data_IF_958738692422
#
_entry.id   IF_958738692422
#
_cell.length_a   1.000
_cell.length_b   1.000
_cell.length_c   1.000
_cell.angle_alpha   90.00
_cell.angle_beta   90.00
_cell.angle_gamma   90.00
#
_symmetry.space_group_name_H-M   'P 1'
#
loop_
_entity.id
_entity.type
_entity.pdbx_description
1 polymer ?
#
# COMPACT_ATOMS: atom_id res chain seq x y z
N UNK A 1 -23.19 -47.66 38.02
CA UNK A 1 -22.07 -46.79 37.53
C UNK A 1 -23.38 -46.04 37.27
N UNK A 2 -23.25 -44.60 37.18
CA UNK A 2 -23.89 -43.51 36.87
C UNK A 2 -23.46 -43.12 35.61
N UNK A 3 -23.96 -42.83 34.57
CA UNK A 3 -24.44 -42.19 33.25
C UNK A 3 -23.74 -40.93 33.22
N UNK A 4 -23.10 -40.21 32.93
CA UNK A 4 -22.18 -38.49 32.80
C UNK A 4 -23.32 -38.24 31.72
N UNK A 5 -24.37 -37.37 32.11
CA UNK A 5 -25.13 -36.55 31.33
C UNK A 5 -24.29 -35.32 31.10
N UNK A 6 -23.79 -34.94 30.21
CA UNK A 6 -23.44 -33.69 29.51
C UNK A 6 -24.36 -32.82 29.05
N UNK A 7 -23.81 -31.39 30.00
CA UNK A 7 -25.11 -30.68 29.58
C UNK A 7 -25.47 -30.26 28.24
N UNK A 8 -26.39 -30.36 27.73
CA UNK A 8 -27.23 -29.84 26.30
C UNK A 8 -26.12 -28.49 26.03
N UNK A 9 -25.53 -27.73 26.73
CA UNK A 9 -24.70 -26.59 26.37
C UNK A 9 -23.12 -26.89 26.54
N UNK A 10 -22.77 -28.19 26.85
CA UNK A 10 -21.30 -28.48 26.69
C UNK A 10 -21.31 -29.26 25.50
N UNK A 11 -22.22 -30.14 24.68
CA UNK A 11 -22.52 -30.55 23.32
C UNK A 11 -22.53 -29.58 22.45
N UNK A 12 -23.65 -28.09 22.28
CA UNK A 12 -23.57 -27.40 21.31
C UNK A 12 -21.97 -26.20 21.47
N UNK A 13 -21.44 -26.35 22.57
CA UNK A 13 -19.50 -25.97 22.59
C UNK A 13 -18.86 -26.87 21.28
N UNK A 14 -19.33 -27.87 21.41
CA UNK A 14 -18.35 -29.31 20.41
C UNK A 14 -18.40 -28.88 19.11
N UNK A 15 -19.61 -28.18 18.70
CA UNK A 15 -20.20 -28.05 17.25
C UNK A 15 -19.41 -26.68 16.86
N UNK A 16 -19.20 -25.81 17.52
CA UNK A 16 -18.69 -24.00 16.82
C UNK A 16 -16.67 -24.72 16.82
N UNK A 17 -16.45 -24.96 15.98
CA UNK A 17 -15.34 -24.78 15.11
C UNK A 17 -14.70 -23.64 15.39
N UNK A 18 -13.95 -23.43 16.70
CA UNK A 18 -13.41 -22.15 16.86
C UNK A 18 -12.93 -21.52 15.28
N UNK A 19 -13.32 -20.65 14.87
CA UNK A 19 -12.60 -20.24 13.56
C UNK A 19 -11.47 -19.90 13.51
N UNK A 20 -10.16 -20.71 13.10
CA UNK A 20 -9.41 -20.84 13.55
C UNK A 20 -8.47 -19.31 12.50
N UNK A 21 -8.37 -18.69 13.09
CA UNK A 21 -7.57 -16.71 12.87
C UNK A 21 -6.66 -17.45 11.76
N UNK A 22 -6.47 -16.37 10.30
CA UNK A 22 -5.62 -16.86 9.49
C UNK A 22 -4.39 -16.28 9.67
N UNK A 23 -3.69 -17.24 10.22
CA UNK A 23 -1.95 -17.55 10.22
C UNK A 23 -0.94 -16.65 9.73
N UNK A 24 -0.88 -15.18 9.24
CA UNK A 24 0.21 -14.92 7.95
C UNK A 24 1.40 -15.45 8.42
N UNK A 25 2.07 -16.02 7.44
CA UNK A 25 3.54 -16.41 7.53
C UNK A 25 4.15 -16.01 5.79
N UNK A 26 5.66 -15.39 6.15
CA UNK A 26 6.25 -15.39 5.24
C UNK A 26 6.07 -16.12 3.66
N UNK A 27 5.80 -15.27 2.79
CA UNK A 27 6.00 -16.43 1.46
C UNK A 27 7.07 -15.81 0.21
N UNK A 28 7.42 -14.93 0.10
CA UNK A 28 8.34 -14.33 -0.61
C UNK A 28 8.78 -12.48 -0.84
N UNK A 29 10.30 -12.68 -1.17
CA UNK A 29 10.34 -11.33 -0.74
C UNK A 29 11.31 -11.04 -2.37
N UNK A 30 11.46 -10.04 -2.84
CA UNK A 30 11.78 -9.58 -4.34
C UNK A 30 12.19 -8.27 -4.21
N UNK A 31 13.41 -7.93 -5.11
CA UNK A 31 13.63 -6.34 -5.24
C UNK A 31 12.09 -5.90 -6.08
N UNK A 32 11.46 -4.74 -6.40
CA UNK A 32 10.79 -4.21 -7.04
C UNK A 32 11.22 -3.05 -7.78
N UNK A 33 12.02 -1.87 -7.29
CA UNK A 33 12.43 -0.76 -8.08
C UNK A 33 13.83 -0.66 -7.75
N UNK A 34 15.14 -0.32 -8.55
CA UNK A 34 15.65 -0.23 -8.08
C UNK A 34 16.41 1.55 -8.16
N UNK A 35 17.26 2.14 -7.57
CA UNK A 35 17.87 3.28 -7.16
C UNK A 35 17.77 3.73 -9.22
N UNK A 36 17.11 4.66 -9.54
CA UNK A 36 17.23 5.41 -10.98
C UNK A 36 17.78 6.85 -10.85
N UNK A 37 18.03 6.92 -12.35
CA UNK A 37 19.14 8.54 -12.20
C UNK A 37 18.21 9.30 -13.74
N UNK A 38 17.32 10.35 -13.59
CA UNK A 38 16.95 10.86 -14.97
C UNK A 38 18.27 11.90 -15.36
N UNK A 39 18.82 11.63 -16.10
CA UNK A 39 20.17 12.65 -16.15
C UNK A 39 19.60 14.11 -17.58
N UNK A 40 18.45 13.50 -18.07
CA UNK A 40 17.68 14.84 -19.27
C UNK A 40 17.04 15.84 -17.81
N UNK A 41 16.12 15.30 -16.77
CA UNK A 41 15.76 16.31 -15.77
C UNK A 41 16.86 16.59 -14.26
N UNK A 42 18.03 16.10 -14.74
CA UNK A 42 18.82 15.50 -13.26
C UNK A 42 18.21 15.65 -12.31
N UNK A 43 17.57 14.17 -12.12
CA UNK A 43 16.28 14.05 -11.06
C UNK A 43 16.64 12.50 -10.66
N UNK A 44 16.88 12.11 -9.58
CA UNK A 44 17.21 11.09 -8.73
C UNK A 44 15.85 10.69 -8.34
N UNK A 45 15.37 9.44 -8.67
CA UNK A 45 14.07 8.21 -8.78
C UNK A 45 14.55 7.60 -8.06
N UNK A 46 13.79 7.62 -6.68
CA UNK A 46 13.99 6.68 -5.43
C UNK A 46 13.55 5.03 -5.72
N UNK A 47 13.95 4.38 -4.83
CA UNK A 47 13.65 2.67 -4.98
C UNK A 47 12.32 2.84 -4.14
N UNK A 48 12.17 3.82 -3.44
CA UNK A 48 10.32 3.54 -2.47
C UNK A 48 9.32 3.32 -3.53
N UNK A 49 8.68 2.17 -2.47
CA UNK A 49 7.58 1.89 -3.04
C UNK A 49 6.15 2.83 -2.78
N UNK A 50 5.78 3.44 -3.64
CA UNK A 50 4.60 4.43 -2.94
C UNK A 50 3.25 3.20 -2.58
N UNK A 51 3.24 2.62 -3.92
CA UNK A 51 1.92 2.07 -3.40
C UNK A 51 2.01 0.23 -4.12
N UNK A 52 0.77 -0.30 -3.97
CA UNK A 52 0.64 -1.70 -3.92
C UNK A 52 -0.94 -1.77 -4.11
N UNK A 53 -1.01 -2.67 -5.62
CA UNK A 53 -2.47 -3.26 -5.69
C UNK A 53 -2.77 -3.96 -6.08
N UNK A 54 -3.10 -5.35 -5.70
CA UNK A 54 -3.18 -6.49 -6.09
C UNK A 54 -4.29 -6.97 -7.38
N UNK A 55 -3.99 -7.23 -8.66
CA UNK A 55 -4.62 -7.89 -9.52
C UNK A 55 -5.32 -8.86 -9.50
N UNK A 56 -6.32 -9.63 -10.71
CA UNK A 56 -7.05 -10.57 -10.18
C UNK A 56 -5.77 -11.83 -10.78
N UNK A 57 -6.19 -13.01 -9.57
CA UNK A 57 -5.74 -14.02 -9.80
C UNK A 57 -6.09 -15.09 -10.31
N UNK A 58 -5.17 -15.05 -11.40
CA UNK A 58 -5.14 -16.24 -12.58
C UNK A 58 -4.05 -17.50 -12.68
N UNK A 59 -4.54 -19.05 -12.96
CA UNK A 59 -3.57 -20.04 -13.12
C UNK A 59 -2.97 -19.68 -12.54
N UNK A 60 -3.33 -19.95 -10.74
CA UNK A 60 -2.62 -20.29 -9.59
C UNK A 60 -1.62 -19.39 -9.59
N UNK A 61 -1.59 -18.20 -10.12
CA UNK A 61 -0.47 -16.87 -9.59
C UNK A 61 -1.16 -15.90 -9.39
N UNK A 62 -0.12 -15.39 -8.62
CA UNK A 62 -0.85 -13.71 -8.45
C UNK A 62 -0.11 -12.73 -8.71
N UNK A 63 -1.15 -11.51 -8.83
CA UNK A 63 -0.80 -10.35 -9.52
C UNK A 63 -0.44 -9.08 -9.17
N UNK A 64 0.50 -8.34 -9.07
CA UNK A 64 0.79 -7.12 -8.19
C UNK A 64 1.18 -5.91 -9.38
N UNK A 65 0.80 -4.86 -9.05
CA UNK A 65 1.21 -3.55 -9.26
C UNK A 65 2.09 -2.94 -8.23
N UNK A 66 3.46 -2.52 -8.54
CA UNK A 66 4.11 -1.66 -7.74
C UNK A 66 4.32 -0.34 -8.57
N UNK A 67 4.44 0.39 -7.86
CA UNK A 67 4.68 1.91 -8.14
C UNK A 67 5.77 2.78 -7.18
N UNK A 68 6.89 3.16 -7.68
CA UNK A 68 7.48 4.58 -7.20
C UNK A 68 6.89 5.87 -7.39
N UNK A 69 7.89 6.69 -7.64
CA UNK A 69 7.51 7.89 -7.81
C UNK A 69 7.55 8.08 -9.26
N UNK A 70 7.82 7.65 -10.55
CA UNK A 70 7.79 7.38 -12.09
C UNK A 70 7.38 5.95 -12.52
N UNK A 71 7.82 5.49 -12.28
CA UNK A 71 7.43 3.78 -12.89
C UNK A 71 6.74 2.94 -12.34
N UNK A 72 5.67 2.26 -12.94
CA UNK A 72 5.17 1.18 -12.88
C UNK A 72 5.57 -0.26 -13.03
N UNK A 73 5.30 -0.94 -12.17
CA UNK A 73 5.75 -2.87 -12.72
C UNK A 73 4.50 -3.40 -12.22
N UNK A 74 4.55 -4.30 -13.53
CA UNK A 74 3.36 -5.30 -13.57
C UNK A 74 3.96 -7.01 -12.71
N UNK A 75 4.03 -7.26 -11.86
CA UNK A 75 4.48 -8.37 -11.60
C UNK A 75 3.52 -9.85 -11.53
N UNK A 76 4.21 -10.83 -11.83
CA UNK A 76 3.06 -11.86 -11.62
C UNK A 76 4.16 -13.12 -10.77
N UNK A 77 3.32 -13.29 -9.50
CA UNK A 77 4.20 -14.09 -8.58
C UNK A 77 3.80 -15.29 -8.31
N UNK A 78 4.32 -16.58 -9.16
CA UNK A 78 3.87 -18.00 -9.27
C UNK A 78 4.48 -19.41 -8.53
N UNK A 79 4.46 -19.92 -7.82
CA UNK A 79 4.57 -21.14 -7.18
C UNK A 79 5.14 -21.95 -8.55
N UNK A 80 6.72 -22.64 -8.60
CA UNK A 80 7.15 -23.21 -9.59
C UNK A 80 7.74 -24.40 -8.76
N UNK A 81 7.87 -25.41 -9.26
CA UNK A 81 7.90 -26.69 -8.61
C UNK A 81 9.53 -26.78 -9.63
N UNK A 82 10.63 -27.42 -8.99
CA UNK A 82 12.07 -27.21 -9.15
C UNK A 82 12.25 -28.56 -10.35
N UNK A 83 12.80 -27.92 -11.40
CA UNK A 83 12.94 -28.36 -12.49
C UNK A 83 13.99 -29.16 -12.88
N UNK A 84 14.74 -30.48 -12.41
CA UNK A 84 15.98 -30.51 -12.60
C UNK A 84 15.97 -32.07 -13.99
N UNK A 85 17.21 -31.81 -14.48
CA UNK A 85 17.28 -32.95 -15.66
C UNK A 85 17.82 -33.77 -15.39
N UNK A 86 17.30 -34.82 -15.50
CA UNK A 86 18.21 -36.49 -15.27
C UNK A 86 18.55 -37.13 -15.71
N UNK A 87 17.93 -36.74 -17.54
CA UNK A 87 19.18 -37.31 -18.52
C UNK A 87 19.88 -36.16 -19.24
N UNK A 88 20.74 -36.14 -19.57
CA UNK A 88 21.66 -35.43 -20.85
C UNK A 88 22.81 -36.78 -21.66
N UNK A 89 22.73 -35.86 -22.73
CA UNK A 89 23.82 -36.80 -23.60
C UNK A 89 25.28 -36.45 -23.31
N UNK A 90 25.70 -35.64 -22.16
CA UNK A 90 26.89 -35.54 -21.35
C UNK A 90 27.14 -36.19 -20.31
N UNK A 91 27.33 -37.49 -20.01
CA UNK A 91 27.25 -38.12 -18.50
C UNK A 91 28.12 -37.08 -18.01
N UNK A 92 28.55 -36.51 -16.48
CA UNK A 92 29.78 -36.25 -16.30
C UNK A 92 30.10 -37.01 -14.93
N UNK A 93 29.62 -38.59 -14.94
CA UNK A 93 29.88 -39.71 -14.35
C UNK A 93 31.61 -40.38 -15.31
N UNK A 94 32.17 -39.59 -15.03
CA UNK A 94 33.77 -40.16 -15.27
C UNK A 94 34.78 -39.42 -14.28
N UNK A 95 34.55 -39.01 -13.28
CA UNK A 95 35.38 -39.08 -12.03
C UNK A 95 35.24 -40.15 -10.71
N UNK A 96 35.84 -41.23 -11.01
CA UNK A 96 36.09 -42.30 -9.84
C UNK A 96 37.63 -41.54 -10.02
N UNK A 97 38.19 -41.46 -8.33
CA UNK A 97 39.06 -41.63 -7.66
C UNK A 97 40.54 -41.16 -8.48
N UNK A 98 40.82 -39.92 -8.06
CA UNK A 98 42.01 -39.99 -6.62
C UNK A 98 42.39 -38.09 -6.16
N UNK A 99 42.44 -37.97 -4.72
CA UNK A 99 43.17 -37.18 -4.46
C UNK A 99 42.80 -35.55 -4.38
N UNK A 100 42.54 -35.44 -2.97
CA UNK A 100 41.91 -33.67 -2.49
C UNK A 100 42.20 -32.60 -2.81
N UNK A 101 40.76 -31.89 -2.15
CA UNK A 101 41.29 -30.33 -1.62
C UNK A 101 41.08 -29.64 -2.91
N UNK A 102 39.82 -28.83 -2.13
CA UNK A 102 39.34 -27.48 -2.47
C UNK A 102 39.28 -26.52 -3.91
N UNK A 103 37.78 -26.57 -3.64
CA UNK A 103 37.36 -24.80 -4.32
C UNK A 103 36.20 -25.03 -5.18
N UNK A 104 34.74 -24.75 -4.27
CA UNK A 104 33.57 -24.79 -5.13
C UNK A 104 33.40 -23.08 -5.36
N UNK A 105 33.67 -22.93 -6.80
CA UNK A 105 33.50 -21.43 -6.92
C UNK A 105 32.09 -21.37 -8.18
N UNK A 106 31.59 -21.04 -7.15
CA UNK A 106 30.08 -20.55 -8.08
C UNK A 106 29.78 -19.45 -8.54
N UNK A 107 29.92 -19.60 -9.92
CA UNK A 107 29.71 -18.52 -10.92
C UNK A 107 28.65 -18.47 -11.59
N UNK A 108 27.73 -17.67 -10.83
CA UNK A 108 26.39 -16.93 -10.31
C UNK A 108 25.99 -16.43 -12.18
N UNK A 109 25.89 -16.43 -13.03
CA UNK A 109 25.27 -16.18 -13.84
C UNK A 109 24.11 -15.42 -13.87
N UNK A 110 23.96 -13.70 -13.76
CA UNK A 110 23.62 -12.84 -13.86
C UNK A 110 22.40 -12.69 -14.76
N UNK A 111 20.89 -13.32 -15.21
CA UNK A 111 19.96 -13.00 -15.69
C UNK A 111 19.55 -11.99 -16.15
N UNK A 112 19.61 -11.19 -17.07
CA UNK A 112 18.71 -10.54 -17.84
C UNK A 112 17.08 -10.52 -17.75
N UNK A 113 16.05 -9.52 -17.36
CA UNK A 113 14.68 -9.72 -17.04
C UNK A 113 13.89 -9.51 -18.50
N UNK A 114 14.59 -10.02 -20.02
CA UNK A 114 13.72 -9.87 -21.21
C UNK A 114 14.63 -10.70 -22.39
N UNK A 115 14.59 -12.31 -21.52
CA UNK A 115 15.23 -13.49 -22.55
C UNK A 115 15.72 -13.20 -23.74
N UNK A 116 16.87 -12.22 -23.67
CA UNK A 116 18.06 -12.06 -24.27
C UNK A 116 18.89 -12.08 -23.78
N UNK A 117 19.66 -13.26 -24.00
CA UNK A 117 21.19 -13.40 -23.52
C UNK A 117 21.60 -12.27 -24.33
N UNK A 118 22.49 -11.75 -23.53
CA UNK A 118 23.56 -10.83 -24.32
C UNK A 118 24.17 -11.59 -24.88
N UNK A 119 24.42 -11.17 -26.21
CA UNK A 119 25.28 -11.16 -27.50
C UNK A 119 27.15 -11.04 -27.00
N UNK A 120 27.30 -11.88 -25.95
CA UNK A 120 29.11 -11.39 -26.01
C UNK A 120 29.30 -12.53 -27.14
N UNK A 121 29.46 -12.28 -28.40
CA UNK A 121 29.77 -12.78 -29.34
C UNK A 121 31.35 -13.96 -28.59
N UNK A 122 30.60 -15.33 -28.72
CA UNK A 122 31.55 -16.22 -28.95
C UNK A 122 31.96 -16.13 -29.61
N UNK A 123 33.28 -15.70 -30.55
CA UNK A 123 34.45 -16.21 -30.68
C UNK A 123 34.69 -17.86 -31.09
N UNK A 124 34.04 -18.64 -31.14
CA UNK A 124 33.65 -19.87 -31.37
C UNK A 124 34.85 -20.66 -31.70
N UNK A 125 35.92 -20.72 -31.70
CA UNK A 125 37.28 -20.81 -31.87
C UNK A 125 38.26 -21.45 -30.81
N UNK A 126 37.10 -22.76 -30.23
CA UNK A 126 37.80 -23.30 -29.20
C UNK A 126 37.10 -24.70 -29.48
N UNK A 127 37.52 -25.85 -29.91
CA UNK A 127 36.46 -26.89 -30.67
C UNK A 127 36.62 -27.94 -29.70
N UNK A 128 37.27 -27.85 -28.51
CA UNK A 128 37.16 -28.53 -27.76
C UNK A 128 36.08 -28.97 -26.69
N UNK A 129 35.23 -29.75 -27.36
CA UNK A 129 34.16 -30.50 -27.07
C UNK A 129 34.23 -31.95 -26.88
N UNK A 130 34.86 -33.01 -25.91
CA UNK A 130 35.81 -33.72 -26.07
C UNK A 130 34.02 -34.62 -26.48
N UNK A 131 34.27 -34.63 -27.79
CA UNK A 131 33.84 -35.73 -28.23
C UNK A 131 33.57 -37.37 -28.44
N UNK A 132 33.25 -38.35 -27.70
CA UNK A 132 34.02 -39.64 -27.61
C UNK A 132 34.62 -40.33 -28.49
N UNK A 133 35.59 -41.22 -29.01
CA UNK A 133 35.65 -42.20 -29.90
C UNK A 133 34.65 -42.97 -30.55
N UNK A 134 34.26 -42.63 -31.60
CA UNK A 134 33.09 -43.31 -32.10
C UNK A 134 31.80 -42.49 -32.34
N UNK A 135 31.55 -41.21 -31.72
CA UNK A 135 30.57 -40.50 -31.42
C UNK A 135 29.26 -41.08 -30.63
N UNK A 136 28.10 -40.04 -30.43
CA UNK A 136 27.16 -40.84 -29.80
C UNK A 136 26.32 -41.68 -30.35
N UNK A 137 26.19 -43.24 -29.78
CA UNK A 137 25.55 -43.70 -30.26
C UNK A 137 23.92 -43.73 -30.57
N UNK A 138 23.52 -42.90 -29.81
CA UNK A 138 21.93 -42.53 -29.70
C UNK A 138 22.26 -41.41 -28.85
N UNK A 139 20.91 -40.12 -29.44
CA UNK A 139 20.89 -39.17 -29.11
C UNK A 139 19.59 -39.36 -27.84
N UNK A 140 19.53 -39.05 -26.80
CA UNK A 140 18.64 -39.01 -25.70
C UNK A 140 18.07 -37.35 -25.72
N UNK A 141 17.03 -37.34 -25.73
CA UNK A 141 16.11 -35.68 -25.20
C UNK A 141 16.49 -35.51 -23.94
N UNK A 142 15.99 -34.62 -23.53
CA UNK A 142 16.61 -34.09 -21.64
C UNK A 142 15.43 -34.66 -21.13
N UNK A 143 15.13 -35.39 -20.25
CA UNK A 143 14.39 -35.92 -19.41
C UNK A 143 14.04 -34.95 -18.24
N UNK A 144 13.01 -33.92 -17.64
CA UNK A 144 12.75 -33.30 -16.46
C UNK A 144 12.11 -33.71 -15.73
N UNK A 145 12.59 -34.33 -14.69
CA UNK A 145 12.09 -34.30 -13.27
C UNK A 145 11.74 -33.38 -12.35
N UNK A 146 10.44 -33.06 -12.32
CA UNK A 146 9.86 -32.46 -11.25
C UNK A 146 9.96 -32.48 -9.96
N UNK A 147 10.68 -31.81 -8.97
CA UNK A 147 11.09 -32.22 -7.70
C UNK A 147 9.46 -31.47 -7.09
N UNK A 148 9.11 -32.22 -5.86
CA UNK A 148 8.11 -31.80 -5.01
C UNK A 148 8.12 -30.60 -4.48
N UNK A 149 9.72 -29.93 -4.41
CA UNK A 149 9.54 -28.44 -3.63
C UNK A 149 8.54 -27.13 -4.34
N UNK A 150 8.12 -26.79 -4.28
CA UNK A 150 7.59 -25.41 -4.80
C UNK A 150 8.28 -24.00 -4.22
N UNK A 151 8.94 -23.31 -5.44
CA UNK A 151 9.62 -21.76 -5.09
C UNK A 151 8.63 -20.88 -5.36
N UNK A 152 8.62 -19.62 -4.82
CA UNK A 152 7.92 -18.72 -5.44
C UNK A 152 8.49 -17.59 -6.00
N UNK A 153 7.86 -17.67 -7.30
CA UNK A 153 9.08 -17.00 -8.09
C UNK A 153 8.39 -15.72 -8.30
N UNK A 154 8.72 -14.55 -9.00
CA UNK A 154 8.32 -12.94 -8.86
C UNK A 154 9.14 -12.81 -10.01
N UNK A 155 8.33 -12.74 -11.01
CA UNK A 155 8.86 -12.27 -12.48
C UNK A 155 8.11 -10.91 -12.99
N UNK A 156 8.97 -9.69 -13.04
CA UNK A 156 8.18 -8.48 -14.02
C UNK A 156 8.03 -8.90 -15.41
N UNK A 157 6.55 -8.49 -15.51
CA UNK A 157 6.06 -9.03 -16.72
C UNK A 157 6.03 -7.73 -17.73
N UNK A 158 5.95 -6.94 -16.96
CA UNK A 158 5.92 -5.35 -17.55
C UNK A 158 6.58 -3.91 -16.59
N UNK A 159 7.06 -3.28 -17.87
CA UNK A 159 7.27 -1.51 -16.88
C UNK A 159 6.46 -0.21 -17.59
N UNK A 160 5.69 -0.02 -16.99
CA UNK A 160 5.23 1.18 -17.51
C UNK A 160 6.20 2.73 -16.64
N UNK A 161 6.48 3.46 -17.84
CA UNK A 161 7.14 4.36 -17.52
C UNK A 161 6.99 5.38 -18.58
N UNK A 162 8.06 6.89 -18.47
CA UNK A 162 7.59 8.14 -19.02
C UNK A 162 6.33 8.77 -19.28
N UNK A 163 5.27 8.27 -18.60
CA UNK A 163 4.00 8.93 -18.88
C UNK A 163 3.94 9.83 -17.59
N UNK A 164 4.73 9.85 -16.52
CA UNK A 164 4.26 11.07 -15.87
C UNK A 164 5.62 12.00 -15.21
N UNK A 165 4.94 13.26 -15.33
CA UNK A 165 6.26 14.06 -14.92
C UNK A 165 6.38 14.74 -13.85
N UNK A 166 4.99 14.26 -12.73
CA UNK A 166 5.20 14.55 -11.72
C UNK A 166 5.02 13.06 -10.84
N UNK A 167 4.86 13.13 -9.70
CA UNK A 167 5.47 11.83 -8.60
C UNK A 167 3.70 11.32 -8.30
N UNK A 168 3.61 9.67 -9.05
CA UNK A 168 2.73 9.19 -9.03
C UNK A 168 2.37 8.86 -7.15
N UNK A 169 0.98 9.38 -7.04
CA UNK A 169 0.55 8.98 -5.50
C UNK A 169 -0.60 8.16 -5.77
N UNK A 170 -0.54 7.28 -7.20
CA UNK A 170 -2.28 6.78 -7.22
C UNK A 170 -2.02 5.68 -7.82
N UNK A 171 -2.51 4.26 -8.06
CA UNK A 171 -2.62 3.34 -8.54
C UNK A 171 -3.75 2.63 -8.53
N UNK A 172 -4.91 2.44 -9.25
CA UNK A 172 -5.74 1.46 -8.96
C UNK A 172 -6.31 0.82 -10.18
N UNK A 173 -6.77 -0.56 -10.21
CA UNK A 173 -7.10 -1.31 -11.18
C UNK A 173 -8.48 -1.30 -11.43
N UNK A 174 -8.52 -1.10 -12.88
CA UNK A 174 -10.32 -1.52 -13.19
C UNK A 174 -11.09 -2.82 -12.93
N UNK A 175 -12.17 -2.72 -13.29
CA UNK A 175 -13.18 -3.58 -13.00
C UNK A 175 -13.20 -4.53 -13.89
N UNK A 176 -12.83 -4.17 -15.28
CA UNK A 176 -13.18 -4.60 -16.26
C UNK A 176 -11.65 -6.12 -16.36
N UNK A 177 -11.08 -5.97 -15.83
CA UNK A 177 -9.66 -6.61 -15.49
C UNK A 177 -8.65 -6.52 -17.12
N UNK A 178 -9.14 -5.72 -17.46
CA UNK A 178 -8.09 -5.14 -18.37
C UNK A 178 -7.39 -3.90 -18.50
N UNK A 179 -7.60 -2.87 -17.36
CA UNK A 179 -7.28 -1.49 -17.51
C UNK A 179 -6.79 -1.41 -16.21
N UNK A 180 -6.11 -0.01 -15.62
CA UNK A 180 -5.68 0.27 -14.27
C UNK A 180 -5.32 1.97 -14.60
N UNK A 181 -5.49 2.71 -13.88
CA UNK A 181 -5.63 4.02 -13.94
C UNK A 181 -3.77 4.13 -13.01
N UNK A 182 -3.26 5.37 -13.40
CA UNK A 182 -1.81 5.86 -12.47
C UNK A 182 -2.20 7.33 -12.48
N UNK A 183 -2.30 8.12 -11.22
CA UNK A 183 -1.87 9.37 -11.17
C UNK A 183 -0.76 10.24 -10.36
N UNK A 184 -0.54 11.32 -11.02
CA UNK A 184 0.19 12.29 -10.41
C UNK A 184 -0.40 13.52 -10.07
N UNK A 185 0.23 14.65 -9.23
CA UNK A 185 -0.23 15.33 -8.69
C UNK A 185 -1.01 16.53 -9.75
N UNK A 186 -0.88 16.16 -11.52
CA UNK A 186 -1.96 16.76 -12.47
C UNK A 186 -2.20 15.93 -13.12
N UNK A 187 -2.17 14.77 -13.31
CA UNK A 187 -2.01 13.86 -14.09
C UNK A 187 -3.30 12.71 -13.81
N UNK A 188 -4.14 12.63 -14.61
CA UNK A 188 -4.57 10.86 -14.45
C UNK A 188 -4.40 9.73 -15.95
N UNK A 189 -3.43 8.85 -15.73
CA UNK A 189 -3.42 8.16 -16.75
C UNK A 189 -4.13 6.52 -16.56
N UNK A 190 -4.61 6.21 -18.13
CA UNK A 190 -5.38 5.40 -18.19
C UNK A 190 -4.18 4.36 -19.42
N UNK A 191 -3.70 3.04 -18.48
CA UNK A 191 -3.19 1.52 -19.26
C UNK A 191 -4.04 0.71 -19.51
N UNK A 192 -3.35 -0.50 -20.30
CA UNK A 192 -3.73 -1.39 -20.51
C UNK A 192 -2.90 -2.31 -20.33
N UNK A 193 -3.25 -3.36 -19.03
CA UNK A 193 -2.35 -4.14 -18.50
C UNK A 193 -1.68 -5.17 -19.44
N UNK A 194 -1.75 -5.33 -20.84
CA UNK A 194 -1.05 -5.56 -21.77
C UNK A 194 -0.37 -4.92 -22.76
N UNK A 195 -0.37 -2.99 -22.42
CA UNK A 195 0.31 -2.55 -23.17
C UNK A 195 1.18 -1.62 -22.23
N UNK A 196 2.54 -1.67 -23.07
CA UNK A 196 3.37 -0.84 -21.74
C UNK A 196 4.20 0.85 -22.66
N UNK A 197 3.59 0.70 -23.43
CA UNK A 197 4.26 1.55 -24.63
C UNK A 197 3.42 2.88 -24.32
N UNK A 198 1.89 2.60 -24.22
CA UNK A 198 1.55 3.77 -24.37
C UNK A 198 0.56 3.89 -23.83
N UNK A 199 0.15 4.81 -22.60
CA UNK A 199 -1.22 5.67 -22.08
C UNK A 199 -1.78 6.23 -22.20
N UNK A 200 -3.23 6.76 -22.41
CA UNK A 200 -4.23 7.83 -22.67
C UNK A 200 -4.36 8.73 -21.05
N UNK A 201 -3.87 9.69 -21.33
CA UNK A 201 -4.46 10.84 -20.36
C UNK A 201 -5.75 11.10 -20.54
N UNK A 202 -6.04 10.60 -18.99
CA UNK A 202 -7.54 11.07 -19.58
C UNK A 202 -8.22 12.15 -18.12
N UNK A 203 -7.36 12.65 -17.21
CA UNK A 203 -7.50 13.86 -17.16
C UNK A 203 -6.09 14.73 -16.69
N UNK A 204 -6.48 15.98 -16.98
CA UNK A 204 -4.87 16.93 -17.26
C UNK A 204 -5.16 18.48 -16.07
N UNK A 205 -4.92 18.60 -14.84
CA UNK A 205 -5.63 20.03 -14.67
C UNK A 205 -4.55 20.86 -14.80
N UNK A 206 -3.41 20.42 -15.29
CA UNK A 206 -1.65 21.50 -15.56
C UNK A 206 -2.62 23.05 -15.81
N UNK A 207 -2.46 24.02 -15.56
CA UNK A 207 -2.99 25.27 -15.60
C UNK A 207 -1.65 25.97 -17.18
N UNK A 208 -2.37 26.51 -17.54
CA UNK A 208 -1.79 27.40 -19.17
C UNK A 208 -0.19 27.45 -18.47
N UNK A 209 -0.18 28.65 -17.13
CA UNK A 209 0.75 29.45 -16.61
C UNK A 209 0.83 28.27 -15.03
N UNK A 210 1.94 27.81 -14.90
CA UNK A 210 2.34 27.01 -13.83
C UNK A 210 2.27 28.04 -12.01
N UNK A 211 2.36 29.29 -12.40
CA UNK A 211 2.01 30.21 -11.56
C UNK A 211 0.45 30.19 -11.20
N UNK A 212 -0.03 29.92 -11.78
CA UNK A 212 -2.09 29.92 -11.07
C UNK A 212 -2.12 28.48 -10.98
N UNK A 213 -1.21 27.74 -10.76
CA UNK A 213 -1.84 26.27 -9.96
C UNK A 213 -2.40 26.48 -8.39
N UNK A 214 -3.44 26.03 -8.46
CA UNK A 214 -3.99 26.19 -7.16
C UNK A 214 -4.42 25.07 -6.77
N UNK A 215 -4.26 24.07 -7.17
CA UNK A 215 -5.02 22.45 -6.55
C UNK A 215 -3.99 21.64 -7.50
N UNK A 216 -3.86 20.31 -7.09
CA UNK A 216 -3.41 19.25 -7.04
C UNK A 216 -3.88 18.17 -6.79
N UNK A 217 -4.24 16.71 -7.34
CA UNK A 217 -4.66 15.85 -7.16
C UNK A 217 -3.34 15.06 -6.13
N UNK A 218 -4.48 14.66 -5.13
CA UNK A 218 -3.71 13.48 -4.05
C UNK A 218 -3.77 12.15 -4.11
N UNK A 219 -4.94 11.94 -4.63
CA UNK A 219 -5.34 10.38 -4.96
C UNK A 219 -6.43 10.00 -6.06
N UNK A 220 -6.37 8.90 -6.61
CA UNK A 220 -7.08 8.37 -7.52
C UNK A 220 -7.72 6.72 -7.21
N UNK A 221 -9.12 6.47 -7.45
CA UNK A 221 -9.09 5.24 -7.11
C UNK A 221 -10.50 5.10 -8.27
N UNK A 222 -10.51 3.68 -8.93
CA UNK A 222 -11.79 3.52 -9.51
C UNK A 222 -12.62 2.91 -8.86
N UNK A 223 -13.65 2.65 -9.23
CA UNK A 223 -15.07 2.25 -8.40
C UNK A 223 -14.68 0.60 -8.68
N UNK A 224 -15.11 -0.31 -7.67
CA UNK A 224 -15.04 -1.79 -7.32
C UNK A 224 -15.52 -2.56 -8.19
N UNK A 225 -16.53 -1.90 -8.92
CA UNK A 225 -17.41 -2.79 -9.83
C UNK A 225 -18.23 -1.56 -10.91
N UNK A 226 -17.85 -0.73 -11.03
CA UNK A 226 -18.27 0.14 -12.25
C UNK A 226 -16.91 0.34 -13.00
N UNK A 227 -16.88 -0.72 -14.18
CA UNK A 227 -15.71 0.14 -15.03
C UNK A 227 -15.42 1.59 -15.89
N UNK A 228 -16.67 1.90 -15.71
CA UNK A 228 -16.53 3.61 -16.37
C UNK A 228 -16.57 4.61 -15.15
N UNK A 229 -16.41 3.96 -13.96
CA UNK A 229 -16.67 5.23 -12.21
C UNK A 229 -15.23 5.25 -12.08
N UNK A 230 -14.73 6.34 -11.91
CA UNK A 230 -13.48 6.27 -11.08
C UNK A 230 -13.84 7.99 -10.51
N UNK A 231 -13.22 7.80 -9.10
CA UNK A 231 -12.99 9.32 -8.40
C UNK A 231 -11.29 9.53 -7.83
N UNK A 232 -11.39 11.20 -7.62
CA UNK A 232 -10.06 11.61 -7.30
C UNK A 232 -10.37 12.72 -6.70
N UNK A 233 -9.36 12.75 -5.79
CA UNK A 233 -9.52 14.10 -5.13
C UNK A 233 -8.16 14.81 -5.10
N UNK A 234 -8.57 16.06 -4.44
CA UNK A 234 -7.19 17.48 -4.38
C UNK A 234 -6.98 17.95 -3.31
N UNK A 235 -5.68 18.41 -3.32
CA UNK A 235 -5.45 18.98 -2.13
C UNK A 235 -6.09 20.56 -1.67
N UNK A 236 -7.67 20.67 -1.84
CA UNK A 236 -8.60 21.75 -2.00
C UNK A 236 -9.62 20.95 -0.95
N UNK A 237 -9.42 19.90 -0.72
CA UNK A 237 -10.65 19.00 -0.05
C UNK A 237 -11.50 18.33 -0.47
N UNK A 238 -11.49 18.79 -2.43
CA UNK A 238 -12.61 18.19 -3.04
C UNK A 238 -12.37 17.03 -3.50
N UNK A 239 -13.67 16.19 -3.79
CA UNK A 239 -13.68 14.89 -4.23
C UNK A 239 -14.52 14.90 -5.49
N UNK A 240 -13.81 14.59 -6.89
CA UNK A 240 -15.02 14.38 -8.00
C UNK A 240 -15.08 13.45 -8.46
N UNK A 241 -16.01 12.83 -9.09
CA UNK A 241 -16.35 11.07 -9.60
C UNK A 241 -16.41 11.78 -11.10
N UNK A 242 -15.81 10.40 -11.93
CA UNK A 242 -15.68 10.86 -13.43
C UNK A 242 -16.32 9.80 -13.75
N UNK A 243 -17.08 9.86 -15.15
CA UNK A 243 -17.95 9.04 -15.39
C UNK A 243 -17.09 8.69 -17.13
N UNK A 244 -16.20 7.89 -17.28
CA UNK A 244 -15.64 7.75 -18.57
C UNK A 244 -16.25 7.89 -19.76
N UNK A 245 -17.96 7.32 -19.87
CA UNK A 245 -18.83 7.38 -20.70
C UNK A 245 -19.27 8.66 -21.03
N UNK A 246 -19.29 9.60 -20.12
CA UNK A 246 -19.39 10.68 -20.75
C UNK A 246 -18.60 11.80 -21.67
N UNK A 247 -17.49 11.63 -21.54
CA UNK A 247 -16.68 12.21 -22.10
C UNK A 247 -15.27 11.07 -22.05
N UNK A 248 -13.93 10.90 -23.51
CA UNK A 248 -13.10 10.91 -23.87
C UNK A 248 -12.14 11.15 -22.63
N UNK A 249 -12.05 12.87 -22.93
CA UNK A 249 -11.52 13.78 -22.09
C UNK A 249 -12.10 14.36 -20.61
N UNK A 250 -11.95 13.50 -19.58
CA UNK A 250 -12.63 14.02 -18.14
C UNK A 250 -12.30 15.20 -17.69
N UNK A 251 -12.76 16.39 -18.61
CA UNK A 251 -12.53 17.69 -18.55
C UNK A 251 -13.78 18.34 -17.52
N UNK A 252 -14.84 17.67 -17.14
CA UNK A 252 -15.71 17.63 -16.55
C UNK A 252 -15.76 16.92 -15.65
N UNK A 253 -16.39 16.79 -14.41
CA UNK A 253 -16.89 15.70 -13.85
C UNK A 253 -18.28 15.44 -13.33
N UNK A 254 -19.00 14.42 -13.48
CA UNK A 254 -20.30 13.84 -13.08
C UNK A 254 -20.73 14.45 -11.57
N UNK A 255 -20.14 14.75 -10.35
CA UNK A 255 -20.29 14.89 -9.27
C UNK A 255 -19.06 15.13 -8.76
N UNK A 256 -19.48 16.20 -7.47
CA UNK A 256 -18.29 16.82 -7.02
C UNK A 256 -18.95 16.78 -5.39
N UNK A 257 -18.29 16.58 -4.60
CA UNK A 257 -17.91 16.27 -3.03
C UNK A 257 -17.31 17.28 -2.41
N UNK A 258 -17.86 18.28 -1.79
CA UNK A 258 -16.98 18.49 -0.86
C UNK A 258 -17.80 20.10 -0.04
N UNK A 259 -17.28 20.04 1.13
CA UNK A 259 -17.61 20.60 2.16
C UNK A 259 -17.75 21.90 1.95
N UNK A 260 -18.75 23.30 1.92
CA UNK A 260 -18.64 24.51 2.09
C UNK A 260 -18.48 24.81 3.27
N UNK A 261 -17.72 25.49 3.23
CA UNK A 261 -17.31 26.18 5.29
C UNK A 261 -18.24 27.23 4.97
N UNK A 262 -18.90 27.73 6.04
CA UNK A 262 -19.52 28.99 6.43
C UNK A 262 -18.44 29.90 6.50
N UNK A 263 -18.92 31.35 6.16
CA UNK A 263 -18.47 32.90 5.49
C UNK A 263 -17.57 33.40 6.93
N UNK A 264 -16.13 33.16 7.04
CA UNK A 264 -15.80 33.59 8.35
C UNK A 264 -15.08 32.33 9.51
N UNK A 265 -15.19 30.89 9.52
CA UNK A 265 -14.22 30.01 9.64
C UNK A 265 -12.93 30.29 9.26
N UNK A 266 -12.71 30.80 8.06
CA UNK A 266 -11.53 30.40 7.04
C UNK A 266 -10.61 30.76 7.83
N UNK A 267 -9.66 30.13 8.60
CA UNK A 267 -8.56 30.89 8.95
C UNK A 267 -6.96 29.88 8.16
N UNK A 268 -5.74 30.21 8.06
CA UNK A 268 -4.87 30.09 6.88
C UNK A 268 -4.60 28.25 7.02
N UNK A 269 -5.06 28.06 8.31
CA UNK A 269 -4.77 26.33 8.44
C UNK A 269 -5.80 25.31 7.92
N UNK A 270 -6.78 26.40 7.28
CA UNK A 270 -8.41 26.01 7.25
C UNK A 270 -7.48 24.95 5.64
N UNK A 271 -7.32 25.80 4.68
CA UNK A 271 -6.44 25.48 3.11
C UNK A 271 -5.63 24.19 3.58
N UNK A 272 -5.08 24.16 4.12
CA UNK A 272 -3.72 23.15 4.57
C UNK A 272 -4.21 21.86 5.43
N UNK A 273 -5.54 21.64 6.14
CA UNK A 273 -5.93 20.61 6.87
C UNK A 273 -6.97 20.45 5.88
N UNK A 274 -7.80 20.90 5.01
CA UNK A 274 -8.60 20.45 4.06
C UNK A 274 -7.79 19.73 2.92
N UNK A 275 -6.60 19.25 2.55
CA UNK A 275 -6.31 18.35 1.65
C UNK A 275 -6.54 17.30 1.97
N UNK A 276 -7.43 16.38 0.69
CA UNK A 276 -7.02 14.83 1.34
C UNK A 276 -6.25 13.84 1.33
N UNK A 277 -5.58 13.40 1.98
CA UNK A 277 -4.64 12.44 1.80
C UNK A 277 -5.00 11.37 1.07
N UNK A 278 -6.17 10.40 1.47
CA UNK A 278 -6.60 9.50 0.88
C UNK A 278 -7.74 9.17 0.98
N UNK A 279 -8.27 8.25 -0.57
CA UNK A 279 -9.84 8.33 -0.43
C UNK A 279 -9.88 6.44 -0.74
N UNK A 280 -11.30 6.08 -0.55
CA UNK A 280 -11.28 4.61 -0.29
C UNK A 280 -13.09 4.29 -0.83
N UNK A 281 -13.09 4.07 -1.77
CA UNK A 281 -14.62 3.26 -2.43
C UNK A 281 -14.82 1.96 -1.12
N UNK A 282 -16.00 2.16 -0.83
CA UNK A 282 -16.44 1.19 0.48
C UNK A 282 -16.87 0.15 -1.12
N UNK A 283 -16.98 -1.12 -0.27
CA UNK A 283 -17.00 -2.85 -1.54
C UNK A 283 -18.79 -2.43 -1.82
N UNK A 284 -19.72 -1.30 -1.06
CA UNK A 284 -21.08 -1.76 -1.48
C UNK A 284 -20.50 -0.97 -3.07
N UNK A 285 -20.31 -0.02 -3.42
CA UNK A 285 -19.92 0.46 -4.19
C UNK A 285 -20.60 1.75 -4.65
N UNK A 286 -21.41 2.03 -2.96
CA UNK A 286 -22.07 3.13 -2.62
C UNK A 286 -21.77 4.64 -1.87
N UNK A 287 -20.35 4.18 -1.05
CA UNK A 287 -19.84 4.72 -0.20
C UNK A 287 -18.41 5.39 -0.67
N UNK A 288 -17.77 6.68 -0.26
CA UNK A 288 -16.67 6.86 -0.61
C UNK A 288 -16.43 7.46 0.91
N UNK A 289 -15.01 6.25 1.59
CA UNK A 289 -14.43 6.93 2.64
C UNK A 289 -13.40 8.18 2.17
N UNK A 290 -13.23 9.17 2.88
CA UNK A 290 -12.41 10.05 2.43
C UNK A 290 -10.99 10.92 4.21
N UNK A 291 -10.15 10.59 3.88
CA UNK A 291 -9.32 11.20 4.73
C UNK A 291 -8.59 12.89 4.80
N UNK A 292 -9.34 13.52 5.46
CA UNK A 292 -8.00 15.06 5.40
C UNK A 292 -7.50 14.61 6.70
N UNK A 293 -6.35 15.84 6.76
CA UNK A 293 -5.63 15.72 8.25
C UNK A 293 -6.21 15.70 9.39
N UNK A 294 -7.69 15.52 9.80
CA UNK A 294 -7.84 16.56 11.13
C UNK A 294 -9.56 14.91 10.99
N UNK A 295 -9.70 14.91 10.24
CA UNK A 295 -11.36 14.37 9.87
C UNK A 295 -11.19 13.09 8.79
N UNK A 296 -11.86 11.85 9.15
CA UNK A 296 -12.24 10.86 8.40
C UNK A 296 -13.96 10.92 7.87
N UNK A 297 -14.22 11.15 6.72
CA UNK A 297 -15.52 11.60 6.38
C UNK A 297 -15.85 10.28 5.40
N UNK A 298 -16.97 10.32 5.69
CA UNK A 298 -18.00 8.77 4.50
C UNK A 298 -18.95 9.76 3.78
N UNK A 299 -18.86 9.29 2.44
CA UNK A 299 -19.84 10.18 1.12
C UNK A 299 -20.99 8.80 0.86
N UNK A 300 -21.78 9.43 0.25
CA UNK A 300 -23.02 8.96 -0.32
C UNK A 300 -22.59 9.17 -2.13
N UNK A 301 -22.36 8.53 -2.79
CA UNK A 301 -22.29 8.78 -3.98
C UNK A 301 -23.98 9.37 -4.43
N UNK A 302 -24.67 9.31 -3.96
CA UNK A 302 -26.33 9.41 -4.44
C UNK A 302 -26.64 11.14 -3.63
N UNK A 303 -25.46 11.40 -2.71
CA UNK A 303 -25.55 12.87 -1.88
C UNK A 303 -24.42 13.15 -1.65
N UNK A 304 -24.61 14.04 -2.55
CA UNK A 304 -23.19 15.17 -2.66
C UNK A 304 -23.23 16.53 -2.03
N UNK A 305 -24.35 16.84 -1.41
CA UNK A 305 -24.72 18.33 -0.42
C UNK A 305 -23.40 18.18 0.39
N UNK A 306 -23.22 16.57 1.04
CA UNK A 306 -22.05 16.92 1.60
C UNK A 306 -21.48 15.20 2.67
N UNK A 307 -20.79 15.29 3.68
CA UNK A 307 -20.85 13.79 4.14
C UNK A 307 -21.86 13.30 4.53
N UNK A 308 -21.78 11.85 5.03
CA UNK A 308 -23.14 11.10 5.69
C UNK A 308 -22.84 11.21 7.09
N UNK A 309 -21.21 10.98 7.11
CA UNK A 309 -21.03 11.20 8.12
C UNK A 309 -19.31 11.78 8.58
N UNK A 310 -19.29 12.34 9.64
CA UNK A 310 -17.55 13.10 9.63
C UNK A 310 -17.16 12.86 11.28
N UNK A 311 -15.92 11.52 11.32
CA UNK A 311 -15.74 11.29 12.45
C UNK A 311 -13.89 12.02 12.55
N UNK A 312 -14.47 12.61 13.80
CA UNK A 312 -13.18 13.49 14.31
C UNK A 312 -11.75 12.45 14.79
N UNK A 313 -10.67 12.71 14.17
CA UNK A 313 -9.54 11.88 14.58
C UNK A 313 -8.72 12.35 15.78
N UNK A 314 -8.14 13.08 15.41
CA UNK A 314 -7.11 13.95 16.82
C UNK A 314 -7.31 15.53 17.06
N UNK A 315 -8.58 15.69 17.44
CA UNK A 315 -8.97 17.25 17.59
C UNK A 315 -7.71 17.40 18.66
N UNK A 316 -7.24 16.85 19.69
CA UNK A 316 -6.24 17.87 19.90
C UNK A 316 -5.29 18.42 20.05
N UNK A 317 -4.94 18.19 18.32
CA UNK A 317 -3.78 18.87 17.82
C UNK A 317 -4.09 19.82 17.13
N UNK A 318 -5.79 20.35 17.36
CA UNK A 318 -5.93 21.56 16.50
C UNK A 318 -5.49 23.14 17.35
N UNK A 319 -5.32 23.29 18.38
CA UNK A 319 -4.39 24.34 19.28
C UNK A 319 -2.99 23.83 18.90
N UNK A 320 -2.09 23.42 18.04
CA UNK A 320 -0.76 22.84 18.02
C UNK A 320 -0.62 22.90 16.67
N UNK A 321 -1.60 23.84 15.83
CA UNK A 321 -1.05 23.50 13.93
C UNK A 321 -0.45 24.19 13.79
N UNK A 322 -0.12 25.42 14.39
CA UNK A 322 1.02 26.35 13.86
C UNK A 322 2.47 25.23 14.46
N UNK A 323 2.57 24.80 15.48
CA UNK A 323 3.52 24.02 15.63
C UNK A 323 3.71 22.49 15.04
N UNK A 324 3.03 22.24 14.45
CA UNK A 324 2.89 21.14 13.25
C UNK A 324 3.53 21.78 11.88
N UNK A 325 2.68 22.85 11.59
CA UNK A 325 3.48 23.42 10.22
C UNK A 325 4.71 23.88 10.62
N UNK A 326 5.11 24.59 11.30
CA UNK A 326 6.56 24.78 11.91
C UNK A 326 7.62 22.84 11.48
N UNK A 327 7.41 21.92 11.92
CA UNK A 327 7.55 20.77 11.74
C UNK A 327 7.37 19.84 10.57
N UNK A 328 6.90 20.56 9.70
CA UNK A 328 5.97 19.77 8.47
C UNK A 328 5.01 18.41 8.76
N UNK A 329 5.19 18.44 9.95
CA UNK A 329 3.73 16.97 10.31
C UNK A 329 2.70 17.77 9.45
N UNK A 330 2.03 18.91 9.27
CA UNK A 330 0.46 19.37 8.79
C UNK A 330 0.39 18.56 7.81
N UNK A 331 1.40 18.60 6.84
CA UNK A 331 1.82 17.38 5.19
C UNK A 331 1.77 15.53 5.48
N UNK A 332 1.69 15.57 7.04
CA UNK A 332 1.64 13.93 6.79
C UNK A 332 0.21 13.04 5.98
N UNK A 333 0.61 12.29 5.09
CA UNK A 333 -0.66 11.79 4.32
C UNK A 333 -0.82 10.67 5.11
N UNK A 334 -2.03 10.78 6.14
CA UNK A 334 -2.63 9.29 6.44
C UNK A 334 -3.97 8.60 5.71
N UNK A 335 -3.68 7.43 5.50
CA UNK A 335 -4.26 6.66 4.61
C UNK A 335 -5.24 5.96 5.55
N UNK A 336 -6.61 6.00 4.52
CA UNK A 336 -7.75 5.12 5.51
C UNK A 336 -8.25 3.90 5.17
N UNK A 337 -8.99 3.07 5.77
CA UNK A 337 -9.41 2.07 5.11
C UNK A 337 -10.53 1.75 6.05
N UNK A 338 -12.06 0.33 5.23
CA UNK A 338 -12.89 0.19 5.46
C UNK A 338 -13.14 -1.50 5.48
N UNK A 339 -13.90 -1.81 7.07
CA UNK A 339 -13.84 -3.10 7.13
C UNK A 339 -14.71 -4.01 6.01
N UNK A 340 -14.27 -5.17 5.45
CA UNK A 340 -14.54 -6.05 4.78
C UNK A 340 -16.10 -6.16 4.62
N UNK A 341 -17.10 -5.63 5.79
CA UNK A 341 -18.41 -5.66 6.09
C UNK A 341 -18.82 -4.23 5.55
N UNK A 342 -18.33 -3.26 6.04
CA UNK A 342 -18.54 -1.62 5.61
C UNK A 342 -18.56 -0.79 7.13
N UNK A 343 -18.95 -1.80 8.07
CA UNK A 343 -19.22 -1.67 9.21
C UNK A 343 -18.38 -0.50 10.01
N UNK A 344 -17.04 -0.81 9.57
CA UNK A 344 -16.06 -0.42 10.88
C UNK A 344 -15.04 0.13 9.72
N UNK A 345 -15.00 1.45 10.27
CA UNK A 345 -13.43 2.32 9.57
C UNK A 345 -12.72 2.30 10.25
N UNK A 346 -11.44 3.01 9.19
CA UNK A 346 -10.01 3.17 10.50
C UNK A 346 -9.00 4.12 9.64
N UNK A 347 -8.51 4.59 10.77
CA UNK A 347 -7.19 5.66 9.59
C UNK A 347 -6.36 5.85 11.10
N UNK A 348 -4.87 6.15 11.02
CA UNK A 348 -3.56 6.03 11.97
C UNK A 348 -4.03 7.71 12.07
N UNK A 349 -3.17 8.09 13.26
CA UNK A 349 -2.22 8.96 13.84
C UNK A 349 -1.02 8.84 14.42
N UNK A 350 -0.48 10.22 15.20
CA UNK A 350 0.56 9.89 15.97
C UNK A 350 0.72 9.08 16.95
N UNK A 351 2.02 9.38 17.12
CA UNK A 351 2.77 7.79 18.82
C UNK A 351 1.83 6.61 18.42
N UNK A 352 1.92 6.49 16.72
CA UNK A 352 2.05 4.97 16.22
C UNK A 352 0.32 4.75 17.19
N UNK A 353 -0.61 5.75 16.67
CA UNK A 353 -2.32 5.23 17.10
C UNK A 353 -2.67 5.30 15.87
N UNK A 354 -3.88 4.36 15.98
CA UNK A 354 -5.05 3.99 15.31
C UNK A 354 -6.05 4.30 15.78
N UNK A 355 -7.30 5.09 15.11
CA UNK A 355 -8.32 4.45 15.22
C UNK A 355 -9.59 4.03 14.71
N UNK A 356 -10.52 3.05 15.47
CA UNK A 356 -11.68 2.36 14.61
C UNK A 356 -12.58 2.90 15.21
N UNK A 357 -14.00 3.24 13.88
CA UNK A 357 -15.06 3.85 14.27
C UNK A 357 -15.63 3.03 13.64
N UNK A 358 -17.34 3.24 14.43
CA UNK A 358 -18.24 2.23 13.78
C UNK A 358 -19.11 3.28 12.44
N UNK A 359 -19.36 2.60 11.39
CA UNK A 359 -20.01 2.89 9.95
C UNK A 359 -21.43 3.88 10.52
N UNK A 360 -22.16 3.58 12.33
CA UNK A 360 -23.43 3.58 12.13
C UNK A 360 -23.76 5.59 12.62
N UNK A 361 -24.50 5.79 11.63
CA UNK A 361 -24.63 7.28 11.64
C UNK A 361 -25.04 7.84 13.37
N UNK A 362 -24.85 9.05 13.50
CA UNK A 362 -24.41 9.53 14.99
C UNK A 362 -23.23 8.37 16.20
N UNK A 363 -23.19 7.57 15.71
CA UNK A 363 -22.08 6.92 16.52
C UNK A 363 -20.21 7.61 16.58
N UNK A 364 -20.48 8.42 16.91
CA UNK A 364 -18.81 8.86 17.50
C UNK A 364 -18.19 8.25 18.04
N UNK A 365 -18.25 6.94 18.82
CA UNK A 365 -17.37 6.02 19.45
C UNK A 365 -16.16 5.44 18.84
N UNK A 366 -15.28 5.47 19.20
CA UNK A 366 -13.72 5.50 18.59
C UNK A 366 -12.48 4.69 19.40
N UNK A 367 -12.54 3.26 18.95
CA UNK A 367 -11.52 2.57 19.74
C UNK A 367 -10.07 3.33 19.44
N UNK A 368 -9.38 3.70 20.33
CA UNK A 368 -8.46 4.32 19.80
C UNK A 368 -7.19 3.10 20.04
N UNK A 369 -6.22 2.39 19.28
CA UNK A 369 -5.40 1.47 19.53
C UNK A 369 -3.80 1.87 19.53
N UNK A 370 -3.17 1.70 20.50
CA UNK A 370 -1.49 2.04 19.74
C UNK A 370 -1.04 0.26 18.97
N UNK A 371 -0.37 0.52 17.74
CA UNK A 371 0.35 -0.20 17.07
C UNK A 371 1.77 -0.82 17.60
N UNK A 372 1.61 -1.62 18.64
CA UNK A 372 2.29 -2.19 19.52
C UNK A 372 1.89 -3.96 19.71
N UNK A 373 2.91 -4.59 20.46
CA UNK A 373 2.73 -5.79 20.73
C UNK A 373 1.31 -6.02 21.68
N UNK A 374 1.58 -4.89 22.60
CA UNK A 374 -0.35 -4.98 23.59
C UNK A 374 -0.89 -3.67 23.20
N UNK A 375 -1.71 -4.21 21.91
CA UNK A 375 -2.80 -2.83 21.51
C UNK A 375 -3.25 -2.25 22.62
N UNK A 376 -4.15 -3.22 23.98
CA UNK A 376 -4.60 -2.54 25.05
C UNK A 376 -3.95 -2.29 25.90
N UNK A 377 -3.16 -1.93 26.13
CA UNK A 377 -2.18 -1.44 27.18
C UNK A 377 -1.96 -0.04 27.19
N UNK A 378 -2.74 0.21 27.60
CA UNK A 378 -3.24 1.95 27.98
C UNK A 378 -1.88 2.39 29.31
N UNK A 379 -1.00 3.14 28.06
CA UNK A 379 -0.52 3.74 29.09
C UNK A 379 -1.15 4.76 30.28
N UNK A 380 -0.89 3.73 31.34
CA UNK A 380 -0.68 4.71 32.44
C UNK A 380 -0.15 5.80 32.30
N UNK A 381 -1.27 6.98 32.13
CA UNK A 381 -0.71 8.44 32.79
C UNK A 381 -0.35 7.96 34.30
N UNK A 382 0.72 8.21 34.75
CA UNK A 382 1.81 8.37 36.05
C UNK A 382 1.02 9.41 36.57
N UNK A 383 -0.06 9.02 37.87
CA UNK A 383 -0.61 10.17 38.43
C UNK A 383 0.36 11.30 38.82
N UNK A 384 0.63 12.55 38.56
CA UNK A 384 1.65 13.30 38.93
C UNK A 384 1.38 13.54 40.49
N UNK A 385 2.60 12.86 41.26
CA UNK A 385 2.96 12.56 42.11
C UNK A 385 2.46 14.08 43.37
N UNK A 386 1.15 14.39 44.08
CA UNK A 386 0.78 15.58 44.75
C UNK A 386 2.05 16.01 45.54
N UNK A 387 2.54 17.43 44.71
CA UNK A 387 3.86 18.24 45.29
C UNK A 387 3.04 18.63 46.27
N UNK A 388 4.19 17.51 47.62
CA UNK A 388 3.86 18.46 48.64
C UNK A 388 3.93 20.13 48.72
N UNK A 389 3.24 20.77 49.35
CA UNK A 389 3.22 22.08 49.38
C UNK A 389 4.17 22.34 50.44
N UNK A 390 5.34 23.03 50.71
CA UNK A 390 5.78 23.68 51.58
C UNK A 390 5.99 24.78 51.28
N UNK A 391 5.58 25.62 52.58
CA UNK A 391 5.39 27.38 52.48
C UNK A 391 6.43 27.68 52.48
N UNK A 392 7.16 28.73 51.77
CA UNK A 392 7.73 30.04 51.85
C UNK A 392 7.71 30.56 51.17
N UNK A 393 7.76 32.42 51.96
CA UNK A 393 7.65 33.48 51.43
C UNK A 393 8.86 33.97 50.51
N UNK A 394 8.52 34.44 49.50
CA UNK A 394 9.68 35.55 48.89
C UNK A 394 9.62 36.07 47.70
N UNK A 395 8.95 37.26 47.52
CA UNK A 395 8.62 38.38 45.99
C UNK A 395 9.57 37.85 45.07
N UNK A 396 9.40 37.42 43.60
CA UNK A 396 9.88 38.09 42.59
C UNK A 396 9.27 37.99 41.60
N UNK A 397 8.78 38.66 40.65
CA UNK A 397 8.58 38.63 39.22
C UNK A 397 8.91 37.87 38.21
N UNK A 398 8.73 36.79 37.57
CA UNK A 398 9.25 36.42 36.48
C UNK A 398 8.00 35.46 35.48
N UNK A 399 8.09 36.17 34.47
CA UNK A 399 6.96 35.18 33.79
C UNK A 399 7.87 34.28 33.24
N UNK A 400 6.71 33.19 33.43
CA UNK A 400 7.12 31.42 33.24
C UNK A 400 5.89 31.14 32.33
N UNK A 401 6.16 30.77 31.39
CA UNK A 401 5.14 29.84 30.41
C UNK A 401 4.88 28.42 30.94
N UNK A 402 3.30 28.05 31.49
CA UNK A 402 3.30 27.21 31.76
C UNK A 402 3.07 26.65 30.53
N UNK A 403 3.98 25.30 30.29
CA UNK A 403 4.52 24.52 29.34
C UNK A 403 4.49 22.84 29.80
N UNK A 404 2.87 22.74 30.20
CA UNK A 404 2.28 21.53 30.80
C UNK A 404 2.50 20.56 29.59
N UNK A 405 3.63 20.40 28.54
CA UNK A 405 3.60 19.39 27.62
C UNK A 405 3.71 18.05 27.94
N UNK A 406 2.54 17.38 28.15
CA UNK A 406 2.53 16.35 27.49
C UNK A 406 3.46 16.41 26.17
N UNK A 407 4.02 16.43 26.01
CA UNK A 407 5.27 15.79 24.68
C UNK A 407 4.61 14.52 24.18
N UNK A 408 3.44 14.84 23.24
CA UNK A 408 2.92 14.27 21.97
C UNK A 408 4.08 13.89 21.48
N UNK A 409 4.66 12.33 21.18
CA UNK A 409 5.92 12.34 20.19
C UNK A 409 4.97 12.51 19.06
N UNK A 410 5.75 13.58 18.25
CA UNK A 410 5.79 13.46 16.91
C UNK A 410 6.10 12.71 15.50
N UNK A 411 7.53 12.46 15.86
CA UNK A 411 7.78 11.69 15.44
C UNK A 411 7.56 10.28 14.98
N UNK A 412 6.82 9.11 15.56
CA UNK A 412 6.32 8.59 15.91
C UNK A 412 4.76 8.71 15.62
N UNK A 413 4.67 7.86 14.20
CA UNK A 413 3.36 7.82 13.18
C UNK A 413 3.30 6.84 12.66
N UNK A 414 1.79 6.15 12.28
CA UNK A 414 0.94 4.94 11.46
C UNK A 414 0.53 5.57 10.67
N UNK A 415 1.68 5.93 9.39
CA UNK A 415 0.35 6.27 7.86
C UNK A 415 -0.54 5.29 7.24
N UNK A 416 0.43 4.05 7.32
CA UNK A 416 -0.38 3.05 6.64
C UNK A 416 -1.10 1.93 7.30
N UNK A 417 -2.33 1.41 6.86
CA UNK A 417 -2.98 0.78 7.65
C UNK A 417 -4.14 -0.22 6.61
N UNK A 418 -4.41 -1.26 6.21
CA UNK A 418 -5.36 -2.17 5.49
C UNK A 418 -6.13 -3.35 6.39
N UNK A 419 -7.45 -3.06 6.11
CA UNK A 419 -8.10 -4.25 6.76
C UNK A 419 -8.07 -5.40 5.59
N UNK A 420 -8.28 -6.64 6.29
CA UNK A 420 -8.84 -7.78 5.76
C UNK A 420 -10.05 -7.65 4.87
N UNK A 421 -9.90 -8.10 3.33
CA UNK A 421 -11.46 -7.90 2.81
C UNK A 421 -12.28 -8.85 2.77
N UNK A 422 -12.58 -9.74 3.91
CA UNK A 422 -13.74 -10.52 4.84
C UNK A 422 -13.47 -10.43 6.01
N UNK A 423 -12.41 -11.45 6.64
CA UNK A 423 -12.05 -11.12 7.84
C UNK A 423 -12.02 -9.71 8.82
N UNK A 424 -12.06 -9.97 10.38
CA UNK A 424 -12.23 -8.76 11.08
C UNK A 424 -10.64 -8.42 11.65
N UNK A 425 -9.63 -8.57 10.57
CA UNK A 425 -8.26 -8.43 11.20
C UNK A 425 -7.88 -7.44 10.47
N UNK A 426 -7.15 -6.85 10.80
CA UNK A 426 -6.08 -5.28 10.24
C UNK A 426 -4.72 -5.42 10.60
N UNK A 427 -4.41 -4.52 9.40
CA UNK A 427 -2.65 -4.64 9.32
C UNK A 427 -1.98 -3.14 9.31
N UNK A 428 -1.53 -2.74 10.45
CA UNK A 428 -0.61 -1.78 10.57
C UNK A 428 0.99 -1.66 10.96
N UNK A 429 0.95 -0.29 9.94
CA UNK A 429 2.76 -0.05 9.94
C UNK A 429 3.51 0.51 10.68
N UNK A 430 3.79 0.53 11.78
CA UNK A 430 4.40 1.08 12.70
C UNK A 430 6.00 1.20 12.75
N UNK A 431 6.57 2.23 12.83
CA UNK A 431 8.25 2.37 12.65
C UNK A 431 8.95 1.05 11.69
N UNK A 432 9.37 0.06 11.78
CA UNK A 432 9.86 -0.92 11.56
C UNK A 432 9.57 -2.14 11.92
N UNK A 433 7.99 -2.26 12.05
CA UNK A 433 7.66 -3.34 12.42
C UNK A 433 5.81 -3.40 11.40
N UNK A 434 5.32 -4.53 11.17
CA UNK A 434 4.45 -4.63 10.38
C UNK A 434 2.86 -5.57 11.83
N UNK A 435 2.61 -5.20 12.61
CA UNK A 435 1.51 -5.23 13.26
C UNK A 435 -0.08 -6.03 12.88
N UNK A 436 -0.43 -6.96 13.30
CA UNK A 436 -1.96 -7.62 12.52
C UNK A 436 -2.28 -7.97 14.16
N UNK A 437 -3.95 -7.22 14.12
CA UNK A 437 -4.67 -7.31 15.12
C UNK A 437 -5.72 -8.21 14.24
N UNK A 438 -6.31 -8.71 15.15
CA UNK A 438 -7.64 -9.48 14.49
C UNK A 438 -8.50 -9.00 15.84
N UNK A 439 -10.22 -8.20 15.59
CA UNK A 439 -10.76 -8.16 16.39
C UNK A 439 -12.34 -8.95 17.67
#
# INVERSE_FOLDING_TARGET
>A
MPGVNASRTELERQDYSVPRHPEFRYKTEFQSHEPEFDYLKSLEIEEKINKIKWGQTANNALFILSTNDKTIKYWKVQDKKVKRISVMNLDTSQSADNGTTSSSSTSSSRGLPNGGSSEKSYNCANNDLPFPPGGYASLRLPVVVTGQELNPVARCRRVYAHAHDYHINSISNNSDGETFISADDLRINLWNLEINSQSFNIVDVKPANMEDLTEVITCAEFHPTHCNTLAYSSSKGAIRLIDLRQSALCDNHSKLFEEHEAPGSKSFFTEIIASVSDIKFARDGRHILSRDYMTLKLWDLNMDSGPVATFQVHEHLRPKLCDLYENDSIFDKFECCLSGDGHRLATGSYSNLFRVFGCTPGNTEATTLEASRNPMRRQVANPTRPTRTLTSLTRAVRRGADGNGNSNDFSTKLLHLAWHPTEDSIACAAGNSLYMYYA
#
